data_IF_348874015813
#
_entry.id   IF_348874015813
#
_cell.length_a   1.000
_cell.length_b   1.000
_cell.length_c   1.000
_cell.angle_alpha   90.00
_cell.angle_beta   90.00
_cell.angle_gamma   90.00
#
_symmetry.space_group_name_H-M   'P 1'
#
loop_
_entity.id
_entity.type
_entity.pdbx_description
1 polymer ?
#
# COMPACT_ATOMS: atom_id res chain seq x y z
N UNK A 1 -15.02 -8.11 -0.54
CA UNK A 1 -15.49 -6.53 -0.04
C UNK A 1 -14.26 -6.03 -1.30
N UNK A 2 -13.83 -4.92 -1.77
CA UNK A 2 -12.46 -4.60 -2.82
C UNK A 2 -12.49 -2.73 -2.52
N UNK A 3 -10.95 -2.63 -2.17
CA UNK A 3 -10.94 -1.25 -2.46
C UNK A 3 -9.62 -1.20 -2.78
N UNK A 4 -9.83 0.41 -3.28
CA UNK A 4 -8.35 0.85 -3.96
C UNK A 4 -7.55 1.13 -3.56
N UNK A 5 -6.15 0.77 -3.68
CA UNK A 5 -4.79 1.34 -3.05
C UNK A 5 -3.80 1.75 -3.93
N UNK A 6 -3.27 2.83 -3.14
CA UNK A 6 -2.55 4.16 -3.56
C UNK A 6 -1.03 3.85 -2.75
N UNK A 7 -0.31 3.49 -3.43
CA UNK A 7 0.79 3.40 -2.97
C UNK A 7 1.84 4.72 -3.55
N UNK A 8 2.58 5.17 -2.02
CA UNK A 8 3.80 6.39 -1.97
C UNK A 8 5.00 5.78 -1.58
N UNK A 9 6.01 6.16 -2.64
CA UNK A 9 6.96 5.45 -2.35
C UNK A 9 7.90 6.33 -1.54
N UNK A 10 8.91 5.47 -0.64
CA UNK A 10 9.62 6.64 0.33
C UNK A 10 11.18 6.02 -0.22
N UNK A 11 11.71 7.36 -1.04
CA UNK A 11 13.04 6.83 -1.81
C UNK A 11 14.17 7.40 -0.55
N UNK A 12 13.66 8.21 0.99
CA UNK A 12 14.67 8.25 1.35
C UNK A 12 13.94 8.39 3.02
N UNK A 13 14.55 8.01 4.35
CA UNK A 13 13.38 8.61 5.53
C UNK A 13 12.59 9.87 5.65
N UNK A 14 13.46 10.79 4.85
CA UNK A 14 13.18 12.30 5.16
C UNK A 14 12.61 12.58 3.78
N UNK A 15 12.70 12.26 2.79
CA UNK A 15 12.58 12.47 1.36
C UNK A 15 10.95 13.00 1.14
N UNK A 16 10.41 13.87 0.50
CA UNK A 16 8.83 13.48 0.28
C UNK A 16 8.50 12.03 -0.69
N UNK A 17 7.21 11.46 -0.52
CA UNK A 17 7.30 10.22 -0.81
C UNK A 17 6.49 10.56 -2.34
N UNK A 18 6.75 10.03 -3.53
CA UNK A 18 6.50 10.33 -4.30
C UNK A 18 5.26 9.20 -4.74
N UNK A 19 4.37 9.19 -5.48
CA UNK A 19 3.04 8.62 -6.08
C UNK A 19 3.96 6.96 -6.43
N UNK A 20 3.25 5.97 -5.99
CA UNK A 20 3.48 4.65 -7.23
C UNK A 20 2.64 4.19 -8.19
N UNK A 21 2.25 3.12 -8.40
CA UNK A 21 1.04 2.26 -8.90
C UNK A 21 -0.09 2.13 -7.93
N UNK A 22 -1.02 2.77 -8.48
CA UNK A 22 -2.40 2.17 -7.92
C UNK A 22 -3.05 0.56 -8.01
N UNK A 23 -3.22 -0.21 -7.50
CA UNK A 23 -3.94 -1.35 -7.63
C UNK A 23 -5.43 -1.09 -6.58
N UNK A 24 -5.89 -2.71 -6.77
CA UNK A 24 -7.05 -2.97 -5.88
C UNK A 24 -6.78 -4.56 -5.01
N UNK A 25 -7.46 -4.43 -4.28
CA UNK A 25 -7.75 -5.83 -3.37
C UNK A 25 -8.86 -5.71 -3.15
N UNK A 26 -9.11 -6.93 -3.22
CA UNK A 26 -10.46 -8.10 -2.75
C UNK A 26 -10.05 -8.60 -1.24
N UNK A 27 -11.24 -8.84 -0.49
CA UNK A 27 -11.32 -9.57 0.70
C UNK A 27 -12.48 -9.74 1.56
N UNK A 28 -12.82 -10.66 2.15
CA UNK A 28 -14.61 -11.10 3.08
C UNK A 28 -14.52 -9.79 3.89
N UNK A 29 -13.25 -9.31 4.76
CA UNK A 29 -13.09 -8.57 5.47
C UNK A 29 -12.77 -7.08 5.74
N UNK A 30 -12.75 -6.46 6.92
CA UNK A 30 -12.02 -5.49 6.49
C UNK A 30 -10.63 -5.43 6.65
N UNK A 31 -10.45 -6.37 8.05
CA UNK A 31 -9.19 -6.79 8.27
C UNK A 31 -7.98 -7.65 6.97
N UNK A 32 -9.08 -8.45 6.21
CA UNK A 32 -8.74 -9.12 4.96
C UNK A 32 -8.21 -8.48 4.17
N UNK A 33 -8.60 -7.06 4.22
CA UNK A 33 -7.79 -5.89 2.83
C UNK A 33 -6.87 -5.44 3.55
N UNK A 34 -6.43 -5.10 4.76
CA UNK A 34 -5.15 -5.06 4.95
C UNK A 34 -4.13 -6.09 4.80
N UNK A 35 -3.87 -7.12 5.35
CA UNK A 35 -3.60 -8.51 4.90
C UNK A 35 -3.00 -8.45 3.29
N UNK A 36 -4.60 -8.68 2.60
CA UNK A 36 -4.30 -8.18 0.79
C UNK A 36 -3.23 -7.53 0.57
N UNK A 37 -3.61 -6.28 0.98
CA UNK A 37 -2.64 -5.43 0.49
C UNK A 37 -0.92 -5.48 0.92
N UNK A 38 -0.63 -5.92 2.21
CA UNK A 38 0.51 -6.69 2.58
C UNK A 38 1.40 -7.91 1.52
N UNK A 39 0.34 -8.73 1.56
CA UNK A 39 0.73 -9.44 0.64
C UNK A 39 0.70 -9.03 -1.08
N UNK A 40 0.42 -8.47 -1.22
CA UNK A 40 0.30 -7.58 -2.80
C UNK A 40 1.45 -7.01 -2.85
N UNK A 41 1.91 -5.80 -1.88
CA UNK A 41 3.00 -5.46 -1.82
C UNK A 41 4.18 -5.85 -1.78
N UNK A 42 4.66 -7.01 -0.82
CA UNK A 42 5.24 -8.03 -0.82
C UNK A 42 5.64 -8.28 -2.09
N UNK A 43 4.53 -9.37 -2.64
CA UNK A 43 4.88 -10.10 -3.83
C UNK A 43 5.80 -9.12 -5.16
N UNK A 44 5.55 -7.65 -5.31
CA UNK A 44 6.41 -6.83 -5.68
C UNK A 44 7.41 -6.23 -5.24
N UNK A 45 8.37 -7.02 -4.38
CA UNK A 45 9.02 -6.75 -3.59
C UNK A 45 9.09 -5.23 -3.06
N UNK A 46 7.93 -4.64 -2.82
CA UNK A 46 8.12 -3.51 -1.67
C UNK A 46 8.01 -3.64 -0.22
N UNK A 47 8.97 -2.87 0.62
CA UNK A 47 8.50 -3.26 2.25
C UNK A 47 7.39 -1.64 2.60
N UNK A 48 6.39 -2.48 3.51
CA UNK A 48 5.48 -1.93 3.50
C UNK A 48 6.03 -0.93 4.71
N UNK A 49 5.97 0.15 4.94
CA UNK A 49 6.10 1.41 5.90
C UNK A 49 5.07 1.14 6.92
N UNK A 50 3.50 1.75 6.27
CA UNK A 50 2.44 1.65 6.54
C UNK A 50 1.80 1.24 5.53
N UNK A 51 0.12 1.27 6.15
CA UNK A 51 -1.07 1.24 5.46
C UNK A 51 -2.17 1.91 6.38
N UNK A 52 -2.83 2.60 5.59
CA UNK A 52 -3.95 3.75 6.31
C UNK A 52 -4.96 3.47 5.24
N UNK A 53 -6.28 3.27 6.29
CA UNK A 53 -7.72 3.41 5.97
C UNK A 53 -7.97 4.74 5.78
N UNK A 54 -8.64 5.11 4.51
CA UNK A 54 -9.30 6.88 4.11
C UNK A 54 -10.79 6.52 3.53
N UNK A 55 -11.44 7.43 3.59
CA UNK A 55 -12.72 7.69 2.78
C UNK A 55 -12.60 6.87 1.22
N UNK A 56 -11.76 6.93 0.95
CA UNK A 56 -11.43 6.73 -0.47
C UNK A 56 -11.01 5.33 -1.34
N UNK A 57 -10.77 4.77 -0.06
CA UNK A 57 -9.49 3.20 -0.36
C UNK A 57 -8.97 3.15 0.94
N UNK A 58 -7.45 2.63 0.75
CA UNK A 58 -6.70 2.31 1.14
C UNK A 58 -5.35 2.98 0.44
N UNK A 59 -4.08 3.59 1.67
CA UNK A 59 -3.34 4.23 1.12
C UNK A 59 -2.23 3.26 1.88
N UNK A 60 -1.05 3.47 1.16
CA UNK A 60 0.32 2.67 1.33
C UNK A 60 1.24 3.63 1.16
N UNK A 61 2.27 3.26 2.25
CA UNK A 61 3.81 3.83 2.27
C UNK A 61 4.40 2.74 2.24
N UNK A 62 5.66 2.37 1.11
CA UNK A 62 6.36 1.77 1.21
C UNK A 62 7.87 2.40 0.70
N UNK A 63 9.10 1.47 1.35
CA UNK A 63 10.26 2.25 0.83
C UNK A 63 10.69 1.65 -0.55
N UNK A 64 11.76 2.09 -1.21
CA UNK A 64 12.05 2.24 -2.27
C UNK A 64 13.56 0.94 -2.48
N UNK A 65 13.03 0.24 -2.22
CA UNK A 65 14.17 -0.80 -2.60
C UNK A 65 15.37 -1.20 -3.81
N UNK A 66 15.56 -0.03 -4.44
CA UNK A 66 16.71 0.60 -5.46
C UNK A 66 17.91 0.28 -5.05
#
# INVERSE_FOLDING_TARGET
MQSVVRVFVLSSPSGAPHPGPEFTVEASTHDGLLEAVHAELAARGHRVRAVSHTPTGLLAYVEDRS
#
